data_IF_399691438967
#
_entry.id   IF_399691438967
#
_cell.length_a   1.000
_cell.length_b   1.000
_cell.length_c   1.000
_cell.angle_alpha   90.00
_cell.angle_beta   90.00
_cell.angle_gamma   90.00
#
_symmetry.space_group_name_H-M   'P 1'
#
loop_
_entity.id
_entity.type
_entity.pdbx_description
1 polymer ?
#
# COMPACT_ATOMS: atom_id res chain seq x y z
N UNK A 1 52.60 20.68 -44.94
CA UNK A 1 51.07 21.63 -44.62
C UNK A 1 50.03 19.89 -44.21
N UNK A 2 49.98 19.50 -42.92
CA UNK A 2 48.87 18.63 -43.05
C UNK A 2 47.83 19.03 -41.91
N UNK A 3 46.77 18.60 -42.26
CA UNK A 3 45.30 19.03 -41.50
C UNK A 3 44.75 18.50 -40.41
N UNK A 4 45.07 19.38 -39.28
CA UNK A 4 44.42 18.73 -38.19
C UNK A 4 43.22 18.19 -38.00
N UNK A 5 43.25 16.48 -37.73
CA UNK A 5 41.52 16.11 -37.54
C UNK A 5 41.21 16.17 -36.05
N UNK A 6 40.73 16.95 -35.95
CA UNK A 6 39.63 17.34 -34.38
C UNK A 6 38.70 16.34 -34.18
N UNK A 7 38.98 15.43 -33.57
CA UNK A 7 38.97 13.86 -32.56
C UNK A 7 37.58 14.25 -31.47
N UNK A 8 35.89 14.18 -32.45
CA UNK A 8 35.20 15.14 -31.40
C UNK A 8 34.67 13.92 -30.53
N UNK A 9 35.44 13.74 -29.42
CA UNK A 9 34.85 12.46 -28.40
C UNK A 9 33.49 12.75 -27.86
N UNK A 10 32.24 12.38 -28.29
CA UNK A 10 31.25 12.26 -27.98
C UNK A 10 30.47 11.30 -26.59
N UNK A 11 30.74 12.30 -25.72
CA UNK A 11 30.18 11.95 -24.50
C UNK A 11 28.55 11.33 -24.60
N UNK A 12 28.90 10.04 -24.16
CA UNK A 12 27.50 9.34 -24.45
C UNK A 12 27.38 8.74 -22.90
N UNK A 13 26.74 9.88 -22.43
CA UNK A 13 26.03 10.14 -20.83
C UNK A 13 24.74 8.55 -21.42
N UNK A 14 25.48 7.77 -20.83
CA UNK A 14 23.99 6.39 -20.54
C UNK A 14 23.68 7.09 -19.21
N UNK A 15 22.49 7.94 -18.99
CA UNK A 15 21.36 8.00 -18.55
C UNK A 15 20.95 6.80 -17.99
N UNK A 16 21.11 5.71 -17.56
CA UNK A 16 20.74 4.44 -16.59
C UNK A 16 19.39 5.29 -16.21
N UNK A 17 18.68 4.61 -16.48
CA UNK A 17 17.20 5.17 -16.12
C UNK A 17 17.20 4.14 -14.59
N UNK A 18 17.69 4.34 -13.87
CA UNK A 18 17.16 3.59 -12.61
C UNK A 18 15.45 3.03 -12.47
N UNK A 19 15.46 2.27 -13.21
CA UNK A 19 13.84 1.19 -12.53
C UNK A 19 14.09 0.85 -11.76
N UNK A 20 13.50 1.43 -10.88
CA UNK A 20 13.39 0.90 -9.28
C UNK A 20 12.87 -0.01 -9.07
N UNK A 21 13.59 -1.28 -9.73
CA UNK A 21 13.61 -2.33 -9.46
C UNK A 21 13.86 -2.95 -7.91
N UNK A 22 12.46 -3.47 -7.59
CA UNK A 22 12.23 -3.82 -6.15
C UNK A 22 12.75 -5.33 -5.94
N UNK A 23 13.89 -5.68 -6.81
CA UNK A 23 14.51 -7.24 -6.89
C UNK A 23 15.08 -7.77 -5.47
N UNK A 24 15.22 -6.74 -4.46
CA UNK A 24 15.62 -7.09 -2.70
C UNK A 24 14.16 -7.55 -2.46
N UNK A 25 12.91 -7.32 -2.66
CA UNK A 25 11.69 -7.69 -2.16
C UNK A 25 12.25 -9.27 -2.41
N UNK A 26 11.03 -9.66 -3.87
CA UNK A 26 11.56 -11.40 -4.18
C UNK A 26 12.33 -12.36 -3.40
N UNK A 27 13.81 -11.48 -3.24
CA UNK A 27 14.08 -13.06 -2.18
C UNK A 27 13.98 -13.33 -0.78
N UNK A 28 13.14 -12.11 -0.46
CA UNK A 28 12.07 -12.26 0.89
C UNK A 28 11.41 -13.27 0.96
N UNK A 29 10.36 -12.71 -0.36
CA UNK A 29 9.15 -14.20 -0.49
C UNK A 29 9.33 -15.56 -1.06
N UNK A 30 10.39 -15.15 -1.46
CA UNK A 30 10.91 -17.07 -2.18
C UNK A 30 11.40 -17.70 -0.53
N UNK A 31 11.75 -16.96 0.41
CA UNK A 31 12.29 -17.66 1.87
C UNK A 31 11.31 -17.59 2.93
N UNK A 32 10.61 -17.37 2.52
CA UNK A 32 8.93 -17.18 3.58
C UNK A 32 9.00 -18.54 3.92
N UNK A 33 8.68 -18.87 5.09
CA UNK A 33 8.59 -20.29 5.73
C UNK A 33 6.52 -19.94 5.76
N UNK A 34 6.21 -19.06 5.40
CA UNK A 34 4.85 -19.31 5.62
C UNK A 34 3.83 -19.45 4.68
N UNK A 35 2.74 -19.70 4.60
CA UNK A 35 1.99 -20.05 3.61
C UNK A 35 1.19 -18.96 3.04
N UNK A 36 1.81 -18.80 1.69
CA UNK A 36 1.31 -17.21 0.64
C UNK A 36 0.40 -18.08 -0.49
N UNK A 37 0.02 -17.50 -1.14
CA UNK A 37 -1.07 -18.15 -1.67
C UNK A 37 -1.54 -16.68 -3.06
N UNK A 38 -1.80 -17.37 -4.09
CA UNK A 38 -2.91 -16.73 -4.67
C UNK A 38 -3.80 -17.28 -4.82
N UNK A 39 -5.43 -16.33 -4.51
CA UNK A 39 -6.50 -16.46 -4.48
C UNK A 39 -7.56 -15.87 -5.96
N UNK A 40 -8.81 -16.22 -6.07
CA UNK A 40 -9.24 -15.30 -6.73
C UNK A 40 -10.26 -14.55 -6.22
N UNK A 41 -10.78 -13.38 -5.91
CA UNK A 41 -12.02 -12.90 -5.78
C UNK A 41 -13.20 -12.48 -6.12
N UNK A 42 -14.10 -12.93 -6.69
CA UNK A 42 -14.99 -12.70 -7.19
C UNK A 42 -16.11 -12.38 -6.84
N UNK A 43 -16.72 -10.97 -7.53
CA UNK A 43 -17.63 -9.94 -7.11
C UNK A 43 -18.29 -9.63 -8.56
N UNK A 44 -19.61 -9.54 -8.86
CA UNK A 44 -20.27 -9.50 -9.93
C UNK A 44 -19.70 -10.16 -11.31
N UNK A 45 -19.37 -9.42 -11.89
CA UNK A 45 -18.45 -10.13 -13.46
C UNK A 45 -17.09 -9.18 -13.37
N UNK A 46 -16.82 -9.54 -11.78
CA UNK A 46 -15.19 -9.21 -12.13
C UNK A 46 -14.34 -10.56 -10.81
N UNK A 47 -13.26 -10.11 -11.57
CA UNK A 47 -12.66 -10.87 -11.12
C UNK A 47 -11.24 -10.55 -10.56
N UNK A 48 -10.79 -10.36 -9.20
CA UNK A 48 -9.51 -9.76 -8.29
C UNK A 48 -8.34 -10.65 -8.03
N UNK A 49 -8.03 -10.82 -8.57
CA UNK A 49 -6.72 -11.55 -7.87
C UNK A 49 -5.85 -11.01 -6.86
N UNK A 50 -5.73 -11.82 -5.58
CA UNK A 50 -5.05 -11.34 -4.66
C UNK A 50 -4.52 -12.40 -3.71
N UNK A 51 -2.72 -11.42 -3.29
CA UNK A 51 -2.24 -12.65 -2.60
C UNK A 51 -2.49 -12.33 -1.36
N UNK A 52 -3.07 -13.83 -0.32
CA UNK A 52 -3.23 -13.57 0.70
C UNK A 52 -1.82 -14.80 1.43
N UNK A 53 -1.40 -14.27 2.55
CA UNK A 53 -0.45 -14.29 3.71
C UNK A 53 -1.31 -14.69 5.07
N UNK A 54 -0.36 -16.11 5.45
CA UNK A 54 -1.04 -16.43 6.42
C UNK A 54 0.02 -16.72 7.57
N UNK A 55 -0.40 -16.11 8.64
CA UNK A 55 0.34 -16.41 10.60
C UNK A 55 0.65 -17.90 10.95
N UNK A 56 1.86 -18.09 10.71
CA UNK A 56 2.26 -19.14 11.69
C UNK A 56 1.19 -19.34 12.99
N UNK A 57 -0.06 -18.81 13.93
CA UNK A 57 -0.40 -19.13 14.75
C UNK A 57 -1.44 -20.07 15.36
N UNK A 58 -2.34 -20.27 16.07
CA UNK A 58 -3.00 -21.48 16.87
C UNK A 58 -4.29 -20.95 16.68
N UNK A 59 -4.48 -19.41 16.59
CA UNK A 59 -5.38 -18.70 17.21
C UNK A 59 -6.01 -18.29 15.99
N UNK A 60 -7.68 -17.71 16.17
CA UNK A 60 -8.33 -17.00 14.77
C UNK A 60 -7.17 -15.46 14.85
N UNK A 61 -7.15 -15.26 13.36
CA UNK A 61 -6.59 -14.02 13.58
C UNK A 61 -7.33 -12.86 12.87
N UNK A 62 -6.82 -11.47 13.28
CA UNK A 62 -7.22 -10.61 12.45
C UNK A 62 -6.56 -10.52 11.46
N UNK A 63 -7.22 -10.02 10.49
CA UNK A 63 -6.96 -9.78 9.11
C UNK A 63 -7.14 -8.40 8.42
N UNK A 64 -6.05 -8.25 7.80
CA UNK A 64 -5.39 -6.84 7.17
C UNK A 64 -5.61 -7.09 5.69
N UNK A 65 -6.38 -5.94 5.35
CA UNK A 65 -6.16 -5.84 3.57
C UNK A 65 -5.47 -4.79 3.40
N UNK A 66 -4.70 -4.99 2.73
CA UNK A 66 -3.20 -4.18 1.98
C UNK A 66 -3.41 -3.60 0.67
N UNK A 67 -3.65 -2.08 0.51
CA UNK A 67 -3.69 -1.42 -0.42
C UNK A 67 -2.61 -1.04 -1.14
N UNK A 68 -2.22 -1.78 -2.23
CA UNK A 68 -0.85 -1.31 -2.86
C UNK A 68 -0.19 0.41 -3.54
N UNK A 69 0.95 0.55 -3.95
CA UNK A 69 1.22 1.88 -4.32
C UNK A 69 0.88 1.70 -5.65
N UNK A 70 1.34 2.96 -6.34
CA UNK A 70 0.99 3.28 -8.05
C UNK A 70 1.37 2.37 -9.06
N UNK A 71 2.17 1.88 -8.16
CA UNK A 71 3.00 0.30 -9.09
C UNK A 71 2.52 -0.69 -9.26
N UNK A 72 1.04 -0.42 -8.67
CA UNK A 72 0.13 -2.12 -8.97
C UNK A 72 0.72 -3.23 -6.98
N UNK A 73 0.51 -4.13 -7.45
CA UNK A 73 0.99 -5.11 -6.58
C UNK A 73 2.15 -5.99 -7.20
N UNK A 74 2.87 -5.05 -6.54
CA UNK A 74 4.60 -5.40 -6.50
C UNK A 74 4.97 -6.48 -5.49
N UNK A 75 6.06 -6.92 -5.57
CA UNK A 75 7.01 -8.16 -4.83
C UNK A 75 7.15 -7.16 -3.06
N UNK A 76 7.34 -5.77 -3.26
CA UNK A 76 7.43 -4.99 -2.30
C UNK A 76 5.87 -5.53 -1.47
N UNK A 77 4.83 -4.95 -1.83
CA UNK A 77 3.36 -5.36 -1.31
C UNK A 77 3.43 -6.45 -0.88
N UNK A 78 3.29 -7.94 -1.75
CA UNK A 78 3.50 -8.85 -1.33
C UNK A 78 4.59 -9.73 0.09
N UNK A 79 5.85 -8.72 0.07
CA UNK A 79 6.16 -8.75 1.10
C UNK A 79 5.55 -8.02 2.91
N UNK A 80 5.18 -6.96 2.10
CA UNK A 80 4.05 -6.20 3.56
C UNK A 80 3.06 -7.43 3.98
N UNK A 81 2.31 -7.60 3.09
CA UNK A 81 1.69 -8.64 3.39
C UNK A 81 2.18 -10.06 3.90
N UNK A 82 3.45 -10.96 3.61
CA UNK A 82 4.00 -11.47 4.44
C UNK A 82 4.88 -10.94 5.92
N UNK A 83 4.70 -10.03 6.10
CA UNK A 83 5.41 -9.44 7.45
C UNK A 83 4.47 -9.07 8.03
N UNK A 84 3.26 -8.87 8.10
CA UNK A 84 1.66 -9.15 8.82
C UNK A 84 1.68 -10.39 8.79
N UNK A 85 2.06 -11.30 8.14
CA UNK A 85 1.89 -12.45 8.60
C UNK A 85 2.74 -13.23 9.82
N UNK A 86 3.96 -12.50 9.62
CA UNK A 86 4.84 -12.61 10.23
C UNK A 86 4.52 -12.13 11.62
N UNK A 87 3.98 -11.01 11.90
CA UNK A 87 3.65 -10.33 13.17
C UNK A 87 2.03 -11.04 13.25
N UNK A 88 1.85 -12.24 12.69
CA UNK A 88 0.24 -12.69 13.78
C UNK A 88 -0.93 -12.25 12.85
N UNK A 89 -0.64 -11.78 11.74
CA UNK A 89 -2.42 -11.19 11.39
C UNK A 89 -2.21 -12.11 9.56
N UNK A 90 -3.15 -12.11 9.29
CA UNK A 90 -3.63 -12.38 8.11
C UNK A 90 -3.90 -11.60 7.47
N UNK A 91 -2.92 -11.41 5.93
CA UNK A 91 -2.88 -10.12 5.21
C UNK A 91 -3.38 -10.85 3.80
N UNK A 92 -4.50 -10.42 3.23
CA UNK A 92 -5.06 -9.82 1.39
C UNK A 92 -4.72 -8.50 1.05
N UNK A 93 -3.79 -8.83 -0.32
CA UNK A 93 -3.12 -7.74 -1.00
C UNK A 93 -4.04 -7.99 -2.51
N UNK A 94 -5.06 -7.05 -2.39
CA UNK A 94 -5.31 -7.32 -3.84
C UNK A 94 -4.74 -6.53 -5.14
N UNK A 95 -4.70 -7.19 -6.20
CA UNK A 95 -4.44 -6.50 -7.66
C UNK A 95 -5.30 -5.99 -7.88
N UNK A 96 -6.04 -4.33 -7.86
CA UNK A 96 -6.33 -3.61 -8.17
C UNK A 96 -6.64 -3.37 -9.47
N UNK A 97 -5.63 -3.69 -10.08
CA UNK A 97 -4.66 -3.88 -11.71
C UNK A 97 -5.93 -5.14 -12.39
N UNK A 98 -6.20 -5.95 -11.64
CA UNK A 98 -6.88 -6.99 -12.09
C UNK A 98 -7.61 -6.46 -13.19
N UNK A 99 -7.48 -7.48 -14.57
CA UNK A 99 -7.75 -7.61 -16.04
C UNK A 99 -8.23 -6.41 -16.63
N UNK A 100 -6.96 -5.06 -16.37
CA UNK A 100 -6.70 -3.86 -17.27
C UNK A 100 -5.19 -3.74 -17.97
N UNK A 101 -4.90 -5.20 -17.99
CA UNK A 101 -3.33 -5.64 -19.00
C UNK A 101 -3.64 -6.60 -19.65
N UNK A 102 -2.68 -7.00 -20.60
CA UNK A 102 -3.50 -8.15 -21.29
C UNK A 102 -3.68 -9.00 -21.59
N UNK A 103 -4.18 -9.97 -22.29
CA UNK A 103 -5.25 -10.67 -21.94
C UNK A 103 -5.80 -11.17 -20.23
N UNK A 104 -6.57 -10.27 -19.93
CA UNK A 104 -7.22 -9.56 -18.75
C UNK A 104 -6.18 -10.26 -17.38
N UNK A 105 -4.73 -9.83 -17.88
CA UNK A 105 -3.85 -9.85 -16.90
C UNK A 105 -3.95 -8.46 -15.90
N UNK A 106 -3.37 -8.46 -14.73
CA UNK A 106 -3.06 -7.47 -13.77
C UNK A 106 -1.68 -6.94 -13.97
N UNK A 107 -1.57 -6.53 -12.82
CA UNK A 107 0.13 -5.98 -12.50
C UNK A 107 1.10 -6.37 -12.94
N UNK A 108 1.79 -7.22 -13.01
CA UNK A 108 2.66 -8.46 -13.58
C UNK A 108 2.50 -8.17 -15.39
N UNK A 109 1.43 -8.11 -15.94
CA UNK A 109 1.64 -8.14 -17.40
C UNK A 109 1.25 -6.77 -17.48
N UNK A 110 1.48 -5.69 -16.95
CA UNK A 110 1.62 -4.32 -17.69
C UNK A 110 2.72 -3.47 -17.97
N UNK A 111 4.48 -4.52 -17.82
CA UNK A 111 5.18 -4.20 -18.64
C UNK A 111 6.07 -3.11 -17.63
N UNK A 112 5.97 -2.96 -16.67
CA UNK A 112 6.81 -2.77 -15.44
C UNK A 112 5.68 -1.42 -14.64
N UNK A 113 6.42 -0.68 -13.70
CA UNK A 113 5.74 0.55 -13.30
C UNK A 113 5.36 1.60 -13.83
N UNK A 114 5.49 1.94 -14.96
CA UNK A 114 5.52 2.93 -16.09
C UNK A 114 3.56 2.45 -16.30
N UNK A 115 3.54 0.91 -16.94
CA UNK A 115 2.80 0.59 -17.29
C UNK A 115 1.03 0.76 -16.24
N UNK A 116 1.99 -0.14 -14.86
CA UNK A 116 0.74 0.46 -13.91
C UNK A 116 0.48 1.49 -13.13
N UNK A 117 1.27 2.43 -13.09
CA UNK A 117 0.75 3.87 -12.96
C UNK A 117 -0.12 4.52 -13.86
N UNK A 118 0.55 4.24 -15.85
CA UNK A 118 -1.19 4.75 -16.18
C UNK A 118 -2.20 3.94 -15.85
N UNK A 119 -2.18 3.23 -15.99
CA UNK A 119 -3.58 2.15 -15.44
C UNK A 119 -4.22 2.64 -14.07
N UNK A 120 -3.08 2.67 -12.97
CA UNK A 120 -3.72 3.34 -12.03
C UNK A 120 -4.65 4.12 -11.66
N UNK A 121 -4.57 5.70 -12.45
CA UNK A 121 -5.06 6.80 -12.58
C UNK A 121 -6.61 6.92 -13.54
N UNK A 122 -6.55 5.69 -14.08
CA UNK A 122 -7.60 5.44 -15.05
C UNK A 122 -8.97 4.52 -14.51
N UNK A 123 -8.65 3.79 -12.92
CA UNK A 123 -9.47 3.43 -12.05
C UNK A 123 -10.89 3.84 -11.58
N UNK A 124 -11.73 3.50 -11.81
CA UNK A 124 -12.80 3.90 -11.35
C UNK A 124 -12.82 3.98 -9.95
N UNK A 125 -13.32 4.64 -9.40
CA UNK A 125 -13.06 5.02 -7.75
C UNK A 125 -14.60 3.95 -6.87
N UNK A 126 -15.43 3.51 -7.44
CA UNK A 126 -16.39 2.84 -7.15
C UNK A 126 -16.20 1.14 -7.20
N UNK A 127 -15.05 1.15 -8.29
CA UNK A 127 -14.79 -0.52 -8.53
C UNK A 127 -13.83 -0.55 -7.56
N UNK A 128 -12.82 0.15 -7.52
CA UNK A 128 -11.73 0.06 -6.41
C UNK A 128 -12.16 -0.18 -4.66
N UNK A 129 -13.19 0.78 -4.77
CA UNK A 129 -13.68 0.78 -3.53
C UNK A 129 -14.72 -0.89 -3.60
N UNK A 130 -15.40 -1.19 -4.72
CA UNK A 130 -15.77 -2.94 -4.56
C UNK A 130 -15.40 -3.99 -4.00
N UNK A 131 -13.95 -3.61 -5.17
CA UNK A 131 -12.78 -4.94 -5.17
C UNK A 131 -12.04 -4.95 -3.68
N UNK A 132 -11.97 -3.83 -2.77
CA UNK A 132 -11.12 -3.74 -1.57
C UNK A 132 -12.48 -4.53 -0.92
N UNK A 133 -13.59 -3.93 -0.95
CA UNK A 133 -14.91 -5.25 -0.40
C UNK A 133 -14.86 -6.08 -0.31
N UNK A 134 -14.47 -6.59 -1.92
CA UNK A 134 -14.69 -8.24 -1.97
C UNK A 134 -13.71 -8.84 -1.47
N UNK A 135 -12.64 -8.21 -0.85
CA UNK A 135 -10.99 -8.56 -0.59
C UNK A 135 -11.48 -8.79 0.69
N UNK A 136 -12.09 -7.50 1.79
CA UNK A 136 -12.30 -7.58 2.71
C UNK A 136 -13.88 -8.62 3.31
N UNK A 137 -14.29 -8.77 2.69
CA UNK A 137 -15.46 -9.76 2.61
C UNK A 137 -14.87 -11.38 3.01
N UNK A 138 -14.15 -11.30 1.83
CA UNK A 138 -13.67 -12.57 1.28
C UNK A 138 -12.43 -12.90 2.88
N UNK A 139 -11.38 -12.26 2.98
CA UNK A 139 -10.92 -12.57 4.39
C UNK A 139 -11.68 -12.56 5.56
N UNK A 140 -12.26 -11.95 6.25
CA UNK A 140 -13.39 -12.34 7.19
C UNK A 140 -14.13 -13.36 7.17
N UNK A 141 -14.18 -13.92 5.96
CA UNK A 141 -15.06 -15.49 6.44
C UNK A 141 -14.14 -16.68 6.30
N UNK A 142 -12.47 -16.38 5.71
CA UNK A 142 -11.78 -17.67 6.33
C UNK A 142 -11.77 -18.38 7.60
N UNK A 143 -11.82 -19.56 7.88
CA UNK A 143 -11.88 -19.77 8.93
C UNK A 143 -10.81 -19.90 9.94
N UNK A 144 -9.59 -19.12 9.74
CA UNK A 144 -8.29 -18.59 10.06
C UNK A 144 -8.50 -17.36 10.98
N UNK A 145 -9.63 -16.45 10.49
CA UNK A 145 -10.15 -14.97 10.36
C UNK A 145 -10.92 -15.12 11.90
N UNK A 146 -10.74 -14.48 12.79
CA UNK A 146 -11.58 -13.38 13.80
C UNK A 146 -12.16 -13.19 13.83
N UNK A 147 -13.01 -12.94 12.41
CA UNK A 147 -14.13 -11.57 12.44
C UNK A 147 -13.65 -10.25 12.29
N UNK A 148 -12.63 -9.89 12.57
CA UNK A 148 -12.10 -8.40 12.57
C UNK A 148 -11.02 -8.45 11.53
N UNK A 149 -11.32 -7.06 10.66
CA UNK A 149 -10.70 -6.95 9.42
C UNK A 149 -9.91 -5.19 9.73
N UNK A 150 -8.69 -5.10 9.70
CA UNK A 150 -8.46 -3.50 9.51
C UNK A 150 -8.02 -3.48 7.76
N UNK A 151 -7.54 -2.29 7.47
CA UNK A 151 -7.50 -1.92 6.09
C UNK A 151 -5.96 -0.79 6.21
N UNK A 152 -4.95 -1.07 5.55
CA UNK A 152 -3.70 -0.07 5.51
C UNK A 152 -2.94 0.13 3.49
N UNK A 153 -3.00 1.23 3.49
CA UNK A 153 -2.27 1.11 2.64
C UNK A 153 -1.82 2.44 2.03
N UNK A 154 -0.67 2.06 0.87
CA UNK A 154 0.39 3.45 1.10
C UNK A 154 0.62 3.91 -0.37
N UNK A 155 1.28 5.19 -0.45
CA UNK A 155 0.78 6.39 -1.38
C UNK A 155 -0.24 6.25 -1.88
N UNK A 156 -0.97 6.40 -2.81
CA UNK A 156 -1.90 5.96 -3.85
C UNK A 156 -3.11 5.38 -2.78
N UNK A 157 -2.81 4.16 -2.45
CA UNK A 157 -3.52 3.20 -1.57
C UNK A 157 -3.62 3.57 -0.19
N UNK A 158 -2.66 4.86 0.53
CA UNK A 158 -2.92 5.34 1.75
C UNK A 158 -4.38 6.19 1.25
N UNK A 159 -4.40 7.13 0.13
CA UNK A 159 -5.62 7.80 -0.36
C UNK A 159 -7.17 6.98 -0.26
N UNK A 160 -6.65 5.75 -1.01
CA UNK A 160 -8.03 4.47 -0.70
C UNK A 160 -8.26 4.30 -0.03
N UNK A 161 -7.04 3.72 1.06
CA UNK A 161 -7.81 3.76 2.52
C UNK A 161 -9.00 4.78 3.17
N UNK A 162 -8.54 5.88 3.04
CA UNK A 162 -9.75 7.23 4.11
C UNK A 162 -11.00 6.70 3.07
N UNK A 163 -11.19 6.58 1.68
CA UNK A 163 -12.32 6.17 0.62
C UNK A 163 -12.89 4.85 1.34
N UNK A 164 -12.23 3.91 1.31
CA UNK A 164 -12.53 2.75 2.12
C UNK A 164 -13.07 2.67 3.53
N UNK A 165 -12.43 3.11 4.42
CA UNK A 165 -13.33 3.07 5.88
C UNK A 165 -14.45 4.75 5.79
N UNK A 166 -14.95 5.13 4.42
CA UNK A 166 -16.00 6.03 4.65
C UNK A 166 -17.31 5.57 3.96
N UNK A 167 -16.53 4.34 2.85
CA UNK A 167 -17.78 3.70 2.35
C UNK A 167 -17.70 2.01 2.92
N UNK A 168 -16.83 1.51 4.04
CA UNK A 168 -17.29 0.04 4.38
C UNK A 168 -16.99 0.32 5.93
N UNK A 169 -17.98 0.82 6.82
CA UNK A 169 -18.16 0.31 8.17
C UNK A 169 -17.52 -0.75 9.04
N UNK A 170 -17.42 -1.74 8.52
CA UNK A 170 -16.80 -3.15 8.80
C UNK A 170 -16.07 -3.15 9.07
N UNK A 171 -14.47 -2.45 9.21
CA UNK A 171 -13.22 -2.46 8.91
C UNK A 171 -12.96 -1.96 10.95
N UNK A 172 -12.10 -2.44 11.81
CA UNK A 172 -11.69 -1.82 12.99
C UNK A 172 -10.83 -0.54 12.85
N UNK A 173 -9.90 -0.35 11.57
CA UNK A 173 -8.99 0.88 11.67
C UNK A 173 -8.85 1.03 10.45
N UNK A 174 -8.58 2.16 10.12
CA UNK A 174 -7.95 2.59 8.97
C UNK A 174 -6.18 2.70 9.00
N UNK A 175 -5.30 2.63 8.47
CA UNK A 175 -3.78 2.85 8.74
C UNK A 175 -3.34 3.67 7.03
N UNK A 176 -3.32 4.73 7.26
CA UNK A 176 -2.79 5.61 5.49
C UNK A 176 -1.35 6.10 5.72
N UNK A 177 -0.84 5.48 4.86
CA UNK A 177 0.62 5.65 4.54
C UNK A 177 0.97 6.97 3.67
N UNK A 178 1.66 7.82 3.96
CA UNK A 178 1.68 8.50 3.13
C UNK A 178 0.91 8.70 1.74
N UNK A 179 -0.48 9.02 1.67
CA UNK A 179 -1.57 8.94 1.26
C UNK A 179 -2.16 10.30 1.91
N UNK A 180 -2.60 10.67 0.84
CA UNK A 180 -3.56 12.68 0.54
C UNK A 180 -4.88 12.04 1.49
N UNK A 181 -5.15 13.20 2.56
CA UNK A 181 -6.01 13.65 3.14
C UNK A 181 -7.65 13.57 2.34
N UNK A 182 -8.73 13.08 2.86
CA UNK A 182 -10.05 13.28 2.13
C UNK A 182 -10.39 15.02 3.00
N UNK A 183 -10.84 15.80 1.76
CA UNK A 183 -11.46 17.22 1.91
C UNK A 183 -12.73 17.15 1.64
N UNK A 184 -13.20 15.52 1.58
CA UNK A 184 -15.12 15.77 1.15
C UNK A 184 -15.79 15.51 3.09
N UNK A 185 -16.25 16.75 3.58
CA UNK A 185 -16.65 16.42 4.62
C UNK A 185 -17.87 15.47 4.95
N UNK A 186 -18.65 15.16 3.97
CA UNK A 186 -19.91 13.97 3.92
C UNK A 186 -19.39 12.84 3.96
N UNK A 187 -18.21 12.78 3.74
CA UNK A 187 -17.49 11.44 3.36
C UNK A 187 -17.05 11.12 4.21
N UNK A 188 -15.92 11.79 4.98
CA UNK A 188 -15.70 12.02 6.37
C UNK A 188 -16.39 11.48 7.45
N UNK A 189 -17.42 12.43 7.63
CA UNK A 189 -18.57 11.97 8.43
C UNK A 189 -19.13 10.50 8.78
N UNK A 190 -19.22 9.34 7.84
CA UNK A 190 -19.45 8.76 7.38
C UNK A 190 -18.44 7.33 7.95
N UNK A 191 -17.25 7.86 8.30
CA UNK A 191 -16.42 6.92 8.81
C UNK A 191 -16.91 6.86 10.64
N UNK A 192 -16.54 5.23 10.62
CA UNK A 192 -16.82 4.63 12.03
C UNK A 192 -15.37 4.04 12.54
N UNK A 193 -14.86 3.85 12.09
CA UNK A 193 -13.31 3.55 12.94
C UNK A 193 -12.15 4.47 13.02
N UNK A 194 -11.71 4.04 13.43
CA UNK A 194 -10.20 5.40 13.74
C UNK A 194 -9.17 4.65 12.99
N UNK A 195 -8.51 6.21 12.47
CA UNK A 195 -7.85 6.82 10.96
C UNK A 195 -6.40 6.99 11.68
N UNK A 196 -5.48 5.93 11.27
CA UNK A 196 -4.21 6.05 11.87
C UNK A 196 -3.10 6.73 10.47
N UNK A 197 -2.74 8.13 10.71
CA UNK A 197 -2.00 8.44 9.64
C UNK A 197 -0.48 8.33 9.94
N UNK A 198 0.55 7.67 8.77
CA UNK A 198 1.91 7.31 9.14
C UNK A 198 2.58 8.43 7.69
N UNK A 199 3.07 9.58 7.90
CA UNK A 199 3.32 10.62 7.01
C UNK A 199 5.10 10.58 7.09
N UNK A 200 5.79 10.82 5.87
CA UNK A 200 7.15 11.36 6.12
C UNK A 200 7.27 13.05 6.17
N UNK A 201 8.22 13.45 7.02
CA UNK A 201 8.55 15.02 7.33
C UNK A 201 9.34 15.63 5.80
N UNK A 202 9.60 14.83 4.96
CA UNK A 202 9.93 16.06 3.68
C UNK A 202 8.93 15.60 2.50
N UNK A 203 7.85 14.93 3.09
CA UNK A 203 6.84 14.82 2.01
C UNK A 203 5.61 16.00 1.85
N UNK A 204 5.59 17.22 1.72
CA UNK A 204 5.49 18.36 1.67
C UNK A 204 4.02 18.49 0.94
N UNK A 205 3.76 18.12 -0.32
CA UNK A 205 2.69 17.63 -0.72
C UNK A 205 1.74 17.27 -0.09
N UNK A 206 1.84 15.74 0.40
CA UNK A 206 1.07 15.03 1.47
C UNK A 206 0.97 16.22 2.60
N UNK A 207 1.52 16.35 3.58
CA UNK A 207 1.53 17.03 4.55
C UNK A 207 0.90 17.90 4.66
N UNK A 208 0.71 18.82 3.33
CA UNK A 208 -0.61 20.10 3.34
C UNK A 208 -1.81 19.45 2.75
N UNK A 209 -1.89 18.39 3.39
CA UNK A 209 -3.51 17.79 3.25
C UNK A 209 -4.47 17.19 4.87
N UNK A 210 -2.99 17.66 5.56
CA UNK A 210 -3.21 16.63 6.99
C UNK A 210 -4.18 17.80 7.77
N UNK A 211 -3.55 18.98 7.82
CA UNK A 211 -4.56 19.82 8.89
C UNK A 211 -5.81 20.01 8.36
N UNK A 212 -5.92 20.23 7.28
CA UNK A 212 -7.59 19.63 6.54
C UNK A 212 -8.55 18.66 7.02
N UNK A 213 -8.24 17.46 6.61
CA UNK A 213 -8.39 16.11 6.98
C UNK A 213 -8.48 16.29 9.01
N UNK A 214 -7.53 16.70 9.26
CA UNK A 214 -7.92 17.16 10.68
C UNK A 214 -8.63 17.12 11.36
N UNK A 215 -8.94 18.93 10.63
CA UNK A 215 -9.91 19.91 11.45
C UNK A 215 -11.57 19.12 10.89
N UNK A 216 -11.39 18.47 9.47
CA UNK A 216 -12.52 17.62 8.96
C UNK A 216 -13.76 16.66 10.28
N UNK A 217 -12.36 16.15 10.17
CA UNK A 217 -12.48 14.42 11.26
C UNK A 217 -12.80 14.81 12.77
N UNK A 218 -12.17 15.75 13.12
CA UNK A 218 -12.64 16.54 14.64
C UNK A 218 -13.87 16.74 14.26
N UNK A 219 -14.36 17.82 13.61
CA UNK A 219 -15.57 18.41 13.19
C UNK A 219 -16.67 17.56 13.44
N UNK A 220 -16.13 16.38 12.47
CA UNK A 220 -17.31 14.97 12.74
C UNK A 220 -17.15 13.96 14.07
N UNK A 221 -16.68 14.38 14.27
CA UNK A 221 -15.99 13.40 16.01
C UNK A 221 -15.90 12.33 15.59
N UNK A 222 -15.05 12.46 14.66
CA UNK A 222 -13.92 10.89 14.06
C UNK A 222 -12.55 10.87 14.69
N UNK A 223 -11.98 9.53 14.65
CA UNK A 223 -10.80 9.56 15.59
C UNK A 223 -9.91 9.20 14.25
N UNK A 224 -8.48 10.28 13.78
CA UNK A 224 -7.77 10.38 12.99
C UNK A 224 -5.95 10.98 13.89
N UNK A 225 -5.41 10.23 13.64
CA UNK A 225 -4.20 10.13 14.40
C UNK A 225 -3.07 10.32 13.63
N UNK A 226 -2.68 11.22 12.78
CA UNK A 226 -1.55 11.28 11.91
C UNK A 226 0.12 11.40 12.59
N UNK A 227 0.64 10.76 12.54
CA UNK A 227 2.00 11.36 13.18
C UNK A 227 3.37 11.33 11.57
N UNK A 228 4.06 12.49 12.17
CA UNK A 228 4.85 12.72 11.08
C UNK A 228 6.17 12.47 11.40
N UNK A 229 6.81 11.61 10.21
CA UNK A 229 8.54 11.21 10.44
C UNK A 229 9.47 11.87 10.08
N UNK A 230 9.91 12.69 11.27
CA UNK A 230 11.05 13.76 10.80
C UNK A 230 12.25 13.02 9.73
N UNK A 231 12.55 14.39 8.48
CA UNK A 231 13.69 13.37 7.46
C UNK A 231 13.17 12.35 6.64
N UNK A 232 11.89 11.82 6.87
CA UNK A 232 11.86 10.67 6.25
C UNK A 232 11.36 11.01 4.65
N UNK A 233 11.30 10.72 3.54
CA UNK A 233 10.94 11.12 2.17
C UNK A 233 9.15 10.10 2.09
N UNK A 234 8.83 10.45 0.92
CA UNK A 234 7.58 9.86 0.55
C UNK A 234 7.45 8.40 0.18
N UNK A 235 7.06 7.52 0.81
CA UNK A 235 7.29 6.15 0.38
C UNK A 235 8.34 5.48 1.21
N UNK A 236 8.53 6.35 2.41
CA UNK A 236 9.49 5.62 3.46
C UNK A 236 9.75 3.77 3.82
N UNK A 237 8.03 3.85 4.16
CA UNK A 237 7.87 2.22 4.13
C UNK A 237 8.98 1.19 3.13
N UNK A 238 8.31 1.64 1.67
CA UNK A 238 8.85 0.95 1.18
C UNK A 238 10.83 1.17 0.89
N UNK A 239 10.89 2.82 0.80
CA UNK A 239 12.38 3.19 0.68
C UNK A 239 13.69 2.50 1.90
N UNK A 240 12.94 2.55 3.29
CA UNK A 240 13.39 2.40 4.69
C UNK A 240 13.66 0.91 4.32
N UNK A 241 12.58 0.00 4.01
CA UNK A 241 13.27 -1.83 3.66
C UNK A 241 14.53 -1.68 2.47
N UNK A 242 14.44 -1.10 1.81
CA UNK A 242 15.59 -1.43 0.35
C UNK A 242 17.16 -0.90 1.67
N UNK A 243 18.08 -2.36 1.49
CA UNK A 243 19.56 -2.14 1.71
C UNK A 243 20.49 -0.82 1.48
N UNK A 244 19.76 0.00 0.08
CA UNK A 244 20.34 1.38 0.03
C UNK A 244 19.40 2.75 0.30
N UNK A 245 18.49 1.98 1.30
CA UNK A 245 17.67 3.20 1.46
C UNK A 245 18.45 4.09 2.75
N UNK A 246 17.76 5.63 2.53
CA UNK A 246 18.89 6.73 3.86
C UNK A 246 18.17 6.17 5.07
N UNK A 247 19.14 6.91 6.43
CA UNK A 247 19.32 6.17 7.86
C UNK A 247 17.56 6.82 7.97
N UNK A 248 17.19 7.70 7.97
CA UNK A 248 16.08 8.60 7.91
C UNK A 248 14.65 7.61 7.28
N UNK A 249 15.01 6.90 6.23
CA UNK A 249 13.79 6.37 5.82
C UNK A 249 13.54 4.88 6.54
N UNK A 250 14.75 4.69 7.18
CA UNK A 250 15.09 2.89 7.80
C UNK A 250 14.62 3.09 9.27
N UNK A 251 14.67 4.61 10.09
CA UNK A 251 14.40 5.03 11.10
C UNK A 251 12.70 5.01 11.06
N UNK A 252 12.09 5.89 10.01
CA UNK A 252 10.92 6.14 10.45
C UNK A 252 10.59 4.64 9.69
N UNK A 253 10.58 3.89 9.09
CA UNK A 253 9.70 2.17 8.66
C UNK A 253 9.74 1.81 9.70
N UNK A 254 11.00 1.70 10.61
CA UNK A 254 11.02 0.52 11.75
C UNK A 254 10.43 1.31 13.19
N UNK A 255 9.73 2.81 12.91
CA UNK A 255 9.09 3.39 13.88
C UNK A 255 7.18 3.32 13.33
N UNK A 256 7.23 3.53 12.76
CA UNK A 256 5.66 3.53 11.59
C UNK A 256 5.38 1.45 11.37
N UNK A 257 6.19 0.97 11.38
CA UNK A 257 5.95 -0.25 11.85
C UNK A 257 5.45 -1.26 12.89
N UNK A 258 6.54 -0.73 14.10
CA UNK A 258 6.44 -0.66 15.33
C UNK A 258 4.91 -0.20 15.71
N UNK A 259 4.65 1.25 15.69
CA UNK A 259 3.32 1.68 15.84
C UNK A 259 1.97 1.02 15.05
N UNK A 260 2.25 0.49 13.58
CA UNK A 260 1.18 -0.38 13.39
C UNK A 260 0.79 -1.73 13.57
N UNK A 261 1.89 -2.66 14.43
CA UNK A 261 1.52 -3.49 15.21
C UNK A 261 1.29 -3.70 16.77
N UNK A 262 1.65 -2.50 17.62
CA UNK A 262 1.08 -1.98 18.08
C UNK A 262 -0.70 -1.70 18.24
N UNK A 263 -1.24 -1.04 17.19
CA UNK A 263 -2.26 -0.62 17.30
C UNK A 263 -3.24 -1.91 16.54
N UNK A 264 -2.76 -2.65 16.18
CA UNK A 264 -3.29 -4.01 15.38
C UNK A 264 -3.61 -5.03 16.76
N UNK A 265 -2.70 -5.36 17.32
CA UNK A 265 -2.46 -5.75 18.79
C UNK A 265 -3.86 -5.29 19.75
N UNK A 266 -4.34 -4.21 19.95
CA UNK A 266 -5.04 -3.58 20.56
C UNK A 266 -6.71 -3.62 20.09
N UNK A 267 -6.27 -4.50 18.69
CA UNK A 267 -7.91 -4.35 17.89
C UNK A 267 -8.42 -5.62 18.52
#
# INVERSE_FOLDING_TARGET
MLPHVLRVLTLLCCLSGFALAQDWAKPRLEKSPRHLEWVTVRHGNRDVRCWVAYPEVKDKATAVVVIHEIFGLTDWVRGVADQLAEAGYIAIAPDLLSGTGPNGGGTESLGGPDGARSKIGSLPPDQVTADLKAASDYVQKLPACNGKVAVGGFCWGGTQTFRFVSNHPGVKAGFVFYGSGSENEPELAKIQSPVYGFYGGNDARINATIPKSESLMKKAGKVYEPVIYEGAGHGFMRAGEDPAGSPENKKAREAGWQRLKQILKGL
#
